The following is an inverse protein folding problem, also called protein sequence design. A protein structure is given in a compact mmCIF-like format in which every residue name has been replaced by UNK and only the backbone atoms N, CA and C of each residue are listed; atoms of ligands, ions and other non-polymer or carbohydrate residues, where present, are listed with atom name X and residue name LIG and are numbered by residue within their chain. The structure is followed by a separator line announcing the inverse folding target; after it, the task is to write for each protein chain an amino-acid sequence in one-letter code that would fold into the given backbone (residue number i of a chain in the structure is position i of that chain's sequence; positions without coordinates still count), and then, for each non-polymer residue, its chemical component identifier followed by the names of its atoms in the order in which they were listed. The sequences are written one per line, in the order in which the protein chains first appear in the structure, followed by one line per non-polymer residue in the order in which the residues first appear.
data_IF_331860155651
#
_entry.id   IF_331860155651
#
_cell.length_a   1.000
_cell.length_b   1.000
_cell.length_c   1.000
_cell.angle_alpha   90.00
_cell.angle_beta   90.00
_cell.angle_gamma   90.00
#
_symmetry.space_group_name_H-M   'P 1'
#
loop_
_entity.id
_entity.type
_entity.pdbx_description
1 polymer ?
#
# COMPACT_ATOMS: atom_id res chain seq x y z
N UNK A 1 1.44 -21.13 -5.30
CA UNK A 1 0.91 -20.42 -4.50
C UNK A 1 -0.48 -21.20 -4.04
N UNK A 2 -0.94 -21.73 -3.27
CA UNK A 2 -2.10 -21.55 -2.83
C UNK A 2 -3.59 -20.61 -2.10
N UNK A 3 -3.53 -20.48 -3.72
CA UNK A 3 -4.71 -19.44 -2.91
C UNK A 3 -6.32 -19.55 -2.04
N UNK A 4 -6.29 -18.75 -1.66
CA UNK A 4 -7.64 -19.09 -0.87
C UNK A 4 -8.71 -17.58 -1.08
N UNK A 5 -9.93 -18.07 -1.36
CA UNK A 5 -11.19 -17.44 -1.27
C UNK A 5 -11.37 -16.56 0.30
N UNK A 6 -10.15 -16.39 1.17
CA UNK A 6 -10.45 -15.68 2.45
C UNK A 6 -10.77 -13.95 1.64
N UNK A 7 -11.42 -13.41 2.05
CA UNK A 7 -12.76 -13.48 3.48
C UNK A 7 -13.70 -14.22 3.18
N UNK A 8 -14.33 -14.82 1.70
CA UNK A 8 -15.49 -15.18 0.96
C UNK A 8 -15.51 -16.22 1.73
N UNK A 9 -14.71 -17.63 2.09
CA UNK A 9 -14.38 -18.88 2.55
C UNK A 9 -14.22 -18.79 4.40
N UNK A 10 -15.43 -19.41 4.82
CA UNK A 10 -15.30 -19.98 6.68
C UNK A 10 -13.70 -19.86 6.88
N UNK A 11 -12.92 -19.80 7.96
CA UNK A 11 -11.45 -20.09 8.41
C UNK A 11 -11.13 -21.27 8.79
N UNK A 12 -12.57 -22.05 9.08
CA UNK A 12 -12.77 -23.98 8.73
C UNK A 12 -12.44 -24.60 7.68
N UNK A 13 -12.96 -23.99 6.50
CA UNK A 13 -12.97 -24.42 5.51
C UNK A 13 -11.01 -24.42 4.81
N UNK A 14 -10.54 -23.24 4.99
CA UNK A 14 -9.15 -22.63 5.07
C UNK A 14 -8.33 -23.78 5.88
N UNK A 15 -8.43 -24.49 6.91
CA UNK A 15 -7.68 -25.19 7.88
C UNK A 15 -8.03 -26.42 6.91
N UNK A 16 -9.40 -27.20 6.83
CA UNK A 16 -9.26 -28.36 6.42
C UNK A 16 -8.47 -28.51 4.88
N UNK A 17 -8.84 -27.39 4.22
CA UNK A 17 -8.16 -27.63 2.37
C UNK A 17 -6.65 -27.39 2.54
N UNK A 18 -5.80 -26.88 3.74
CA UNK A 18 -4.57 -26.62 4.25
C UNK A 18 -3.69 -27.93 4.80
N UNK A 19 -4.92 -28.28 5.72
CA UNK A 19 -4.44 -30.27 5.77
C UNK A 19 -4.93 -31.38 5.11
N UNK A 20 -5.62 -31.33 3.95
CA UNK A 20 -5.86 -32.05 2.85
C UNK A 20 -4.85 -32.06 1.53
N UNK A 21 -4.44 -30.75 1.60
CA UNK A 21 -2.97 -30.42 0.78
C UNK A 21 -2.33 -30.63 1.12
N UNK A 22 -1.31 -30.95 2.82
CA UNK A 22 -0.48 -31.54 3.00
C UNK A 22 -0.11 -32.91 2.98
N UNK A 23 -1.58 -33.60 3.16
CA UNK A 23 -1.61 -34.63 2.79
C UNK A 23 -1.52 -35.17 1.55
N UNK A 24 -1.58 -34.38 0.10
CA UNK A 24 -1.52 -34.77 -1.03
C UNK A 24 -0.24 -34.77 -1.24
N UNK A 25 0.92 -33.54 -0.51
CA UNK A 25 1.79 -33.65 -1.07
C UNK A 25 2.77 -34.81 -0.52
N UNK A 26 2.48 -35.08 1.06
CA UNK A 26 3.33 -36.01 1.69
C UNK A 26 2.91 -37.40 0.56
N UNK A 27 2.19 -37.94 -0.20
CA UNK A 27 1.76 -39.13 -1.08
C UNK A 27 2.90 -38.77 -2.21
N UNK A 28 3.16 -37.79 -2.67
CA UNK A 28 4.23 -37.58 -3.59
C UNK A 28 5.66 -37.20 -2.82
N UNK A 29 6.48 -38.79 -3.39
CA UNK A 29 8.18 -38.46 -3.28
C UNK A 29 8.54 -37.76 -3.80
N UNK A 30 8.16 -36.89 -4.95
CA UNK A 30 8.99 -35.94 -5.58
C UNK A 30 8.58 -34.13 -5.17
N UNK A 31 7.66 -34.26 -4.61
CA UNK A 31 7.02 -32.96 -3.81
C UNK A 31 6.99 -33.04 -2.51
N UNK A 32 7.30 -34.31 -1.80
CA UNK A 32 7.67 -34.18 -0.18
C UNK A 32 8.65 -33.47 0.29
N UNK A 33 9.81 -34.12 -0.20
CA UNK A 33 10.84 -33.33 -0.18
C UNK A 33 10.93 -31.49 0.07
N UNK A 34 9.92 -31.17 -0.78
CA UNK A 34 10.16 -29.64 -1.05
C UNK A 34 8.66 -29.03 0.03
N UNK A 35 8.24 -29.84 0.32
CA UNK A 35 7.06 -29.55 1.34
C UNK A 35 7.35 -28.55 2.39
N UNK A 36 7.99 -28.46 3.35
CA UNK A 36 8.48 -26.91 3.37
C UNK A 36 8.30 -25.87 3.07
N UNK A 37 8.93 -26.04 1.88
CA UNK A 37 9.02 -25.46 0.93
C UNK A 37 8.19 -24.13 0.24
N UNK A 38 7.02 -25.50 0.03
CA UNK A 38 6.02 -25.08 -0.84
C UNK A 38 4.62 -24.64 0.58
N UNK A 39 4.94 -24.92 1.27
CA UNK A 39 3.63 -24.75 2.21
C UNK A 39 4.09 -23.48 3.51
N UNK A 40 5.41 -23.17 3.71
CA UNK A 40 6.00 -22.19 4.81
C UNK A 40 7.23 -21.14 4.03
N UNK A 41 8.33 -21.78 3.71
CA UNK A 41 9.28 -21.48 3.35
C UNK A 41 9.64 -20.44 2.70
N UNK A 42 9.04 -20.58 1.31
CA UNK A 42 9.12 -19.63 0.03
C UNK A 42 7.71 -18.32 0.81
N UNK A 43 6.97 -18.59 2.01
CA UNK A 43 5.91 -17.35 2.14
C UNK A 43 6.79 -16.59 3.21
N UNK A 44 7.83 -17.70 4.03
CA UNK A 44 8.39 -16.85 4.80
C UNK A 44 9.72 -15.91 4.48
N UNK A 45 10.62 -16.65 3.42
CA UNK A 45 11.28 -15.72 2.72
C UNK A 45 10.53 -14.58 1.82
N UNK A 46 9.66 -14.50 1.13
CA UNK A 46 9.07 -13.33 0.72
C UNK A 46 8.09 -12.35 1.73
N UNK A 47 8.27 -12.47 3.08
CA UNK A 47 7.54 -11.34 3.89
C UNK A 47 8.61 -11.02 5.10
N UNK A 48 9.93 -11.85 4.88
CA UNK A 48 10.64 -11.61 5.83
C UNK A 48 10.39 -12.12 7.44
N UNK A 49 9.60 -12.63 7.36
CA UNK A 49 9.41 -13.69 8.57
C UNK A 49 10.67 -14.81 9.06
N UNK A 50 10.74 -14.55 10.78
CA UNK A 50 11.63 -15.64 10.72
C UNK A 50 11.84 -16.64 10.85
N UNK A 51 12.97 -17.52 10.55
CA UNK A 51 12.77 -19.10 9.74
C UNK A 51 12.61 -19.84 11.09
N UNK A 52 12.04 -19.68 12.37
CA UNK A 52 11.11 -20.53 13.28
C UNK A 52 9.51 -20.98 12.59
N UNK A 53 9.09 -19.55 12.32
CA UNK A 53 8.03 -19.81 11.85
C UNK A 53 8.01 -20.93 10.62
N UNK A 54 9.20 -20.92 10.19
CA UNK A 54 9.12 -21.82 8.51
C UNK A 54 8.89 -23.34 9.23
N UNK A 55 9.91 -23.35 10.68
CA UNK A 55 9.89 -24.99 11.36
C UNK A 55 8.98 -25.72 11.81
N UNK A 56 7.49 -24.68 11.60
CA UNK A 56 6.29 -25.62 12.46
C UNK A 56 6.65 -25.56 14.22
N UNK A 57 7.04 -24.72 14.73
CA UNK A 57 7.84 -24.84 15.65
C UNK A 57 6.32 -24.42 16.39
N UNK A 58 5.59 -24.54 17.46
CA UNK A 58 4.50 -23.87 18.46
C UNK A 58 5.26 -22.41 18.83
N UNK A 59 5.65 -21.53 18.63
CA UNK A 59 5.56 -20.58 19.00
C UNK A 59 4.57 -19.68 19.93
N UNK A 60 5.18 -19.43 21.35
CA UNK A 60 4.28 -19.35 22.62
C UNK A 60 3.48 -18.03 22.13
N UNK A 61 1.74 -18.52 22.50
CA UNK A 61 0.78 -17.09 21.97
C UNK A 61 1.97 -15.77 22.22
N UNK A 62 2.42 -15.90 23.48
CA UNK A 62 3.24 -14.39 23.95
C UNK A 62 4.44 -13.83 22.91
N UNK A 63 4.86 -14.76 22.18
CA UNK A 63 5.38 -14.42 21.13
C UNK A 63 5.12 -14.33 19.52
N UNK A 64 4.22 -15.00 19.48
CA UNK A 64 3.33 -14.39 18.58
C UNK A 64 2.44 -12.96 18.47
N UNK A 65 2.19 -12.80 19.56
CA UNK A 65 2.07 -10.95 20.39
C UNK A 65 3.28 -10.15 20.11
N UNK A 66 4.41 -10.24 20.18
CA UNK A 66 5.62 -9.93 20.56
C UNK A 66 6.23 -9.59 18.96
N UNK A 67 6.14 -10.55 17.85
CA UNK A 67 6.52 -10.50 16.60
C UNK A 67 5.31 -9.53 15.72
N UNK A 68 4.35 -9.84 16.38
CA UNK A 68 3.19 -8.78 15.88
C UNK A 68 3.08 -7.58 16.28
N UNK A 69 3.27 -7.28 17.55
CA UNK A 69 3.54 -6.33 17.96
C UNK A 69 4.83 -5.43 17.36
N UNK A 70 5.70 -5.99 17.31
CA UNK A 70 6.81 -5.59 16.81
C UNK A 70 7.14 -4.91 14.75
N UNK A 71 6.19 -6.22 14.47
CA UNK A 71 5.74 -5.63 13.09
C UNK A 71 4.91 -4.77 12.62
N UNK A 72 4.03 -4.10 14.00
CA UNK A 72 2.71 -3.17 14.58
C UNK A 72 3.45 -2.01 14.68
N UNK A 73 4.87 -1.93 15.27
CA UNK A 73 5.23 -0.97 15.88
C UNK A 73 6.68 -0.28 15.12
N UNK A 74 6.76 -1.14 13.88
CA UNK A 74 7.71 -0.76 12.60
C UNK A 74 6.65 0.54 12.17
N UNK A 75 5.54 0.30 12.14
CA UNK A 75 4.68 1.19 11.50
C UNK A 75 3.37 1.66 11.91
N UNK A 76 3.61 2.08 13.49
CA UNK A 76 2.75 2.70 14.18
C UNK A 76 2.60 4.16 13.89
N UNK A 77 1.60 4.44 12.70
CA UNK A 77 0.85 5.71 12.31
C UNK A 77 0.12 5.65 12.95
N UNK A 78 -0.31 6.74 13.60
CA UNK A 78 -1.82 7.22 14.08
C UNK A 78 -2.50 6.99 13.14
N UNK A 79 -3.84 6.14 12.57
CA UNK A 79 -4.27 6.18 11.61
C UNK A 79 -5.41 7.26 11.81
N UNK A 80 -6.06 8.13 13.03
CA UNK A 80 -6.85 9.46 12.97
C UNK A 80 -6.27 10.27 12.73
N UNK A 81 -4.39 10.27 12.66
CA UNK A 81 -4.07 11.37 12.37
C UNK A 81 -3.88 11.77 10.93
N UNK A 82 -4.34 10.94 10.04
CA UNK A 82 -4.06 10.64 8.51
C UNK A 82 -4.67 11.69 8.20
N UNK A 83 -4.16 12.88 7.21
CA UNK A 83 -4.62 13.82 6.43
C UNK A 83 -4.56 13.02 5.06
N UNK A 84 -6.45 12.86 4.73
CA UNK A 84 -6.27 11.93 3.45
C UNK A 84 -7.20 12.76 2.32
N UNK A 85 -7.10 13.26 1.25
CA UNK A 85 -7.90 14.32 0.15
C UNK A 85 -7.67 13.54 -1.43
N UNK A 86 -8.69 13.94 -1.81
CA UNK A 86 -9.15 13.97 -3.53
C UNK A 86 -8.37 15.52 -3.81
N UNK A 87 -7.70 15.51 -4.65
CA UNK A 87 -7.59 17.30 -5.79
C UNK A 87 -8.02 16.36 -6.65
N UNK A 88 -9.52 17.50 -6.97
CA UNK A 88 -10.05 17.51 -8.31
C UNK A 88 -9.52 18.45 -8.93
N UNK A 89 -9.18 18.12 -10.28
CA UNK A 89 -8.41 19.55 -11.20
C UNK A 89 -8.96 19.25 -12.32
N UNK A 90 -9.07 20.11 -12.96
CA UNK A 90 -9.45 20.36 -14.44
C UNK A 90 -8.15 21.45 -15.18
N UNK A 91 -7.43 20.69 -16.39
CA UNK A 91 -6.87 21.43 -16.97
C UNK A 91 -7.40 21.67 -17.84
N UNK A 92 -6.45 23.43 -18.98
CA UNK A 92 -6.63 23.79 -20.11
C UNK A 92 -6.09 22.70 -21.05
N UNK A 93 -6.94 22.37 -21.68
CA UNK A 93 -6.68 21.55 -22.77
C UNK A 93 -5.23 21.42 -23.49
N UNK A 94 -4.78 22.43 -24.11
CA UNK A 94 -3.28 23.09 -24.30
C UNK A 94 -2.22 22.77 -23.54
N UNK A 95 -1.84 22.33 -22.19
CA UNK A 95 -1.16 22.10 -21.61
C UNK A 95 -1.20 20.78 -20.91
N UNK A 96 -2.48 20.03 -21.51
CA UNK A 96 -2.38 18.76 -20.73
C UNK A 96 -0.86 18.20 -20.78
N UNK A 97 -0.29 17.79 -21.97
CA UNK A 97 0.77 17.29 -21.76
C UNK A 97 1.89 17.63 -21.13
N UNK A 98 2.09 18.90 -20.68
CA UNK A 98 2.88 19.57 -19.91
C UNK A 98 2.47 19.21 -18.29
N UNK A 99 1.16 19.16 -17.77
CA UNK A 99 0.90 19.79 -17.01
C UNK A 99 1.31 17.96 -16.19
N UNK A 100 0.63 16.72 -16.87
CA UNK A 100 0.79 15.43 -16.78
C UNK A 100 2.00 15.10 -16.78
N UNK A 101 3.35 15.63 -17.33
CA UNK A 101 5.07 15.40 -17.09
C UNK A 101 5.08 15.75 -15.44
N UNK A 102 4.24 17.21 -15.19
CA UNK A 102 5.19 17.94 -14.00
C UNK A 102 4.45 17.27 -12.54
N UNK A 103 2.97 16.52 -12.89
CA UNK A 103 2.43 15.99 -12.02
C UNK A 103 2.58 14.82 -11.72
N UNK A 104 3.54 13.89 -12.35
CA UNK A 104 4.31 12.76 -12.14
C UNK A 104 5.35 13.12 -11.64
N UNK A 105 5.96 13.60 -11.85
CA UNK A 105 7.27 13.96 -11.52
C UNK A 105 7.29 14.96 -10.29
N UNK A 106 6.21 15.62 -9.42
CA UNK A 106 6.15 16.04 -8.05
C UNK A 106 5.73 14.87 -7.15
N UNK A 107 4.65 14.12 -8.10
CA UNK A 107 4.22 12.67 -7.27
C UNK A 107 5.21 11.58 -6.86
N UNK A 108 6.09 11.19 -7.98
CA UNK A 108 7.36 10.61 -7.27
C UNK A 108 8.25 11.09 -6.49
N UNK A 109 8.90 12.55 -6.48
CA UNK A 109 9.84 13.33 -6.09
C UNK A 109 9.52 13.05 -4.81
N UNK A 110 7.94 13.63 -4.26
CA UNK A 110 7.57 13.60 -2.80
C UNK A 110 6.81 12.36 -1.92
N UNK A 111 7.17 11.17 -2.67
CA UNK A 111 7.34 10.26 -2.04
C UNK A 111 8.30 9.37 -1.76
N UNK A 112 9.28 9.24 -3.06
CA UNK A 112 10.77 9.68 -2.37
C UNK A 112 11.33 10.17 -1.61
N UNK A 113 11.27 11.37 -1.25
CA UNK A 113 11.87 12.13 -0.66
C UNK A 113 11.49 12.65 1.30
N UNK A 114 10.02 12.68 1.32
CA UNK A 114 9.13 13.45 2.31
C UNK A 114 8.78 11.82 2.97
N UNK A 115 9.40 11.79 4.40
CA UNK A 115 8.85 10.15 4.70
C UNK A 115 7.17 10.56 5.17
N UNK A 116 6.35 11.50 5.49
CA UNK A 116 5.42 12.29 6.13
C UNK A 116 4.43 12.28 4.81
N UNK A 117 5.08 11.93 3.44
CA UNK A 117 4.02 11.83 2.35
C UNK A 117 3.97 10.18 1.88
N UNK A 118 2.96 9.96 2.27
CA UNK A 118 2.59 8.32 2.17
C UNK A 118 2.10 7.95 0.63
N UNK A 119 1.16 8.68 -0.07
CA UNK A 119 1.00 8.59 -0.63
C UNK A 119 0.77 9.31 -1.61
N UNK A 120 1.00 10.18 -2.77
CA UNK A 120 0.73 10.82 -3.71
C UNK A 120 -0.08 10.03 -5.49
N UNK A 121 -1.11 10.03 -6.03
CA UNK A 121 -1.28 9.03 -6.89
C UNK A 121 -1.88 9.90 -8.16
N UNK A 122 -1.15 10.33 -8.65
CA UNK A 122 -2.05 11.42 -9.67
C UNK A 122 -2.80 10.21 -10.93
N UNK A 123 -4.24 10.28 -11.33
CA UNK A 123 -5.22 9.44 -12.10
C UNK A 123 -5.88 10.64 -12.80
N UNK A 124 -5.40 9.95 -14.17
CA UNK A 124 -6.14 10.44 -15.33
C UNK A 124 -7.70 10.29 -15.70
N UNK A 125 -9.20 10.83 -15.90
CA UNK A 125 -10.39 9.98 -16.16
C UNK A 125 -10.07 9.76 -17.48
N UNK A 126 -10.45 8.56 -18.01
CA UNK A 126 -10.66 8.02 -19.19
C UNK A 126 -11.62 8.43 -19.95
N UNK A 127 -12.59 9.05 -19.54
CA UNK A 127 -14.04 10.20 -20.37
C UNK A 127 -13.76 11.16 -20.57
N UNK A 128 -12.76 12.34 -19.81
CA UNK A 128 -12.15 13.09 -20.16
C UNK A 128 -10.48 13.59 -19.53
N UNK A 129 -9.44 13.23 -20.69
CA UNK A 129 -8.35 13.41 -19.89
C UNK A 129 -7.70 15.21 -19.59
N UNK A 130 -8.17 15.61 -19.41
CA UNK A 130 -8.06 17.11 -19.10
C UNK A 130 -8.97 16.90 -17.37
N UNK A 131 -9.80 16.13 -16.77
CA UNK A 131 -9.74 15.61 -15.84
C UNK A 131 -8.84 15.18 -14.79
N UNK A 132 -8.05 15.35 -14.12
CA UNK A 132 -7.20 14.88 -13.08
C UNK A 132 -8.18 14.89 -11.57
N UNK A 133 -7.55 13.49 -10.87
CA UNK A 133 -7.57 13.04 -10.12
C UNK A 133 -6.43 12.64 -8.98
N UNK A 134 -6.43 13.00 -7.59
CA UNK A 134 -4.95 12.60 -7.13
C UNK A 134 -5.56 12.82 -5.33
N UNK A 135 -5.45 10.84 -5.59
CA UNK A 135 -5.30 10.68 -4.02
C UNK A 135 -3.79 11.20 -3.19
N UNK A 136 -4.21 11.54 -2.26
CA UNK A 136 -3.13 11.97 -1.45
C UNK A 136 -3.10 11.28 0.00
N UNK A 137 -2.68 10.64 0.55
CA UNK A 137 -2.42 10.57 2.06
C UNK A 137 -0.87 11.05 2.46
N UNK A 138 -1.04 11.74 3.79
CA UNK A 138 -0.34 12.20 4.48
C UNK A 138 -0.25 11.63 6.16
N UNK A 139 1.30 11.48 6.32
CA UNK A 139 0.95 10.81 8.00
C UNK A 139 0.31 11.59 8.45
N UNK A 140 0.47 13.23 8.67
CA UNK A 140 -0.54 13.74 9.46
C UNK A 140 -0.45 15.46 9.16
N UNK A 141 -1.17 16.04 9.72
CA UNK A 141 -0.70 17.90 9.54
C UNK A 141 0.10 18.07 9.07
N UNK A 142 1.24 18.35 10.17
CA UNK A 142 2.05 18.56 10.10
C UNK A 142 3.09 18.25 8.59
N UNK A 143 3.15 16.62 8.16
CA UNK A 143 3.36 16.61 7.45
C UNK A 143 3.29 17.16 5.94
N UNK A 144 1.81 17.02 6.44
CA UNK A 144 1.65 18.44 4.69
C UNK A 144 2.05 19.61 4.99
N UNK A 145 1.50 19.95 6.11
CA UNK A 145 2.50 21.29 5.95
C UNK A 145 3.71 21.59 5.85
N UNK A 146 4.68 20.34 6.21
CA UNK A 146 6.42 20.83 5.71
C UNK A 146 6.39 20.43 3.73
N UNK A 147 5.07 19.15 3.15
CA UNK A 147 4.82 19.14 2.56
C UNK A 147 5.24 20.48 1.08
N UNK A 148 4.17 21.59 1.91
CA UNK A 148 3.68 23.01 0.67
C UNK A 148 5.00 23.48 0.67
N UNK A 149 6.07 23.36 2.13
CA UNK A 149 7.16 24.29 1.62
C UNK A 149 8.32 23.83 1.15
N UNK A 150 8.04 22.89 0.51
CA UNK A 150 9.10 21.72 -0.77
C UNK A 150 9.52 22.13 -2.10
N UNK A 151 11.10 22.60 -2.21
CA UNK A 151 11.57 23.00 -2.78
C UNK A 151 10.70 22.72 -4.76
N UNK A 152 10.50 21.13 -4.58
CA UNK A 152 9.70 20.16 -5.86
C UNK A 152 8.35 21.07 -6.13
N UNK A 153 7.50 21.18 -4.35
CA UNK A 153 6.22 21.27 -4.40
C UNK A 153 5.83 22.80 -5.27
N UNK A 154 7.09 23.53 -4.72
CA UNK A 154 6.63 25.18 -4.42
C UNK A 154 7.15 25.22 -6.21
N UNK A 155 8.01 24.60 -6.70
CA UNK A 155 8.19 24.59 -8.89
C UNK A 155 7.56 24.08 -9.38
N UNK A 156 6.39 22.70 -8.76
CA UNK A 156 5.04 22.52 -9.53
C UNK A 156 4.08 23.22 -9.45
N UNK A 157 3.52 23.83 -7.97
CA UNK A 157 2.66 25.00 -8.10
C UNK A 157 2.30 26.24 -8.62
N UNK A 158 4.04 26.54 -8.62
CA UNK A 158 4.40 28.03 -9.79
C UNK A 158 4.19 27.62 -11.37
N UNK A 159 5.11 25.94 -11.62
CA UNK A 159 5.04 26.39 -12.68
C UNK A 159 3.66 25.82 -13.87
N UNK A 160 2.37 25.22 -12.41
CA UNK A 160 1.57 24.76 -13.30
C UNK A 160 0.18 25.42 -13.06
N UNK A 161 0.24 26.81 -12.87
CA UNK A 161 -0.82 27.26 -12.33
C UNK A 161 -1.61 28.17 -13.37
N UNK A 162 -0.91 28.44 -14.13
CA UNK A 162 -1.67 29.26 -15.46
C UNK A 162 -2.29 27.52 -16.60
N UNK A 163 -1.65 26.57 -15.86
CA UNK A 163 -2.58 25.32 -16.73
C UNK A 163 -4.11 24.82 -15.83
N UNK A 164 -4.02 24.89 -15.00
CA UNK A 164 -5.11 25.01 -13.90
C UNK A 164 -6.18 25.56 -14.02
N UNK A 165 -7.68 24.78 -14.66
CA UNK A 165 -8.79 25.83 -15.37
C UNK A 165 -9.94 25.45 -14.00
N UNK A 166 -9.74 24.40 -12.77
CA UNK A 166 -9.64 24.53 -11.54
C UNK A 166 -9.31 23.55 -10.77
N UNK A 167 -9.04 23.75 -9.54
CA UNK A 167 -8.87 22.79 -8.26
C UNK A 167 -9.68 23.23 -7.18
N UNK A 168 -10.25 21.81 -6.68
CA UNK A 168 -10.60 21.41 -5.81
C UNK A 168 -10.18 20.01 -4.23
N UNK A 169 -10.04 20.88 -3.26
CA UNK A 169 -9.15 20.06 -2.39
C UNK A 169 -10.34 19.24 -1.65
N UNK A 170 -10.90 18.25 -1.42
CA UNK A 170 -12.13 17.51 -1.27
C UNK A 170 -11.08 16.58 0.12
N UNK A 171 -11.99 16.62 1.34
CA UNK A 171 -10.79 15.69 2.50
C UNK A 171 -11.85 14.27 2.83
N UNK A 172 -11.02 13.76 2.90
CA UNK A 172 -11.64 12.21 3.11
C UNK A 172 -11.32 11.70 4.11
N UNK A 173 -12.59 10.73 5.09
CA UNK A 173 -11.64 9.99 5.69
C UNK A 173 -11.53 8.90 5.68
N UNK A 174 -10.73 7.77 5.77
CA UNK A 174 -10.32 6.78 5.27
C UNK A 174 -11.52 5.88 6.04
N UNK A 175 -12.15 4.61 5.42
CA UNK A 175 -13.15 3.59 6.23
C UNK A 175 -12.59 2.84 7.11
N UNK A 176 -11.30 2.51 6.60
CA UNK A 176 -9.91 0.95 7.08
C UNK A 176 -8.96 1.15 7.40
N UNK A 177 -8.26 2.61 8.14
CA UNK A 177 -6.70 2.98 7.84
C UNK A 177 -5.84 1.62 8.03
N UNK A 178 -6.52 0.73 9.48
CA UNK A 178 -5.49 -0.11 9.47
C UNK A 178 -5.42 -0.98 8.27
N UNK A 179 -5.90 -1.28 7.35
CA UNK A 179 -5.55 -2.43 6.22
C UNK A 179 -4.83 -1.56 4.99
N UNK A 180 -4.88 -0.10 5.38
CA UNK A 180 -3.94 1.02 3.99
C UNK A 180 -2.42 0.08 4.13
N UNK A 181 -1.84 -0.79 4.63
CA UNK A 181 -0.77 -1.03 4.54
C UNK A 181 -0.53 -2.41 3.58
N UNK A 182 -1.82 -2.96 3.84
CA UNK A 182 -2.22 -4.58 2.71
C UNK A 182 -2.22 -4.12 1.54
N UNK A 183 -2.82 -2.99 1.32
CA UNK A 183 -3.69 -2.39 0.21
C UNK A 183 -2.80 -1.93 -0.89
N UNK A 184 -1.17 -1.18 0.00
CA UNK A 184 -0.13 -1.08 -0.89
C UNK A 184 1.08 -1.77 -1.29
N UNK A 185 1.04 -3.01 -0.12
CA UNK A 185 1.78 -3.87 -0.16
C UNK A 185 1.54 -5.08 -1.51
N UNK A 186 -0.25 -4.61 -1.97
CA UNK A 186 0.40 -5.52 -3.63
C UNK A 186 0.50 -5.27 -4.17
N UNK A 187 0.85 -3.65 -5.01
CA UNK A 187 1.44 -3.45 -6.02
C UNK A 187 3.00 -2.74 -5.98
N UNK A 188 3.96 -3.89 -5.41
CA UNK A 188 4.77 -3.60 -5.29
C UNK A 188 5.57 -5.23 -6.52
#
# INVERSE_FOLDING_TARGET
MYGSDFPYAPANALSAGLAKFRDELAKDPQLSKYASDILANNAARLFGLSENVAKGQNVSAEQNDADKAAATAALSFDAEALLVRIAEIEIYPDYLAEYLNAAKSVGAESVAKESGVLCIFPMQSKNNPCIIRILEIYRDEEAYQSHLKTPHFLKYKTSTLQMVKSLDLVPMSPLDAANMNAVFQKIK
#
